data_IF_511743939854
#
_entry.id   IF_511743939854
#
_cell.length_a   1.000
_cell.length_b   1.000
_cell.length_c   1.000
_cell.angle_alpha   90.00
_cell.angle_beta   90.00
_cell.angle_gamma   90.00
#
_symmetry.space_group_name_H-M   'P 1'
#
loop_
_entity.id
_entity.type
_entity.pdbx_description
1 polymer ?
#
# COMPACT_ATOMS: atom_id res chain seq x y z
N UNK A 1 8.91 0.15 17.03
CA UNK A 1 8.04 1.47 16.63
C UNK A 1 9.63 1.41 15.50
N UNK A 2 9.52 1.52 14.02
CA UNK A 2 10.26 2.17 13.48
C UNK A 2 9.96 3.54 12.88
N UNK A 3 10.87 4.54 13.57
CA UNK A 3 10.94 6.04 12.92
C UNK A 3 10.39 6.36 11.99
N UNK A 4 9.39 6.92 11.30
CA UNK A 4 9.12 7.50 9.82
C UNK A 4 9.79 8.45 9.45
N UNK A 5 10.63 8.82 8.60
CA UNK A 5 11.37 9.19 7.77
C UNK A 5 10.37 10.80 7.76
N UNK A 6 11.20 11.93 7.90
CA UNK A 6 10.68 13.29 7.87
C UNK A 6 9.88 13.74 6.29
N UNK A 7 10.62 12.89 5.43
CA UNK A 7 9.64 13.19 4.18
C UNK A 7 8.02 12.10 4.14
N UNK A 8 8.70 11.25 4.55
CA UNK A 8 7.33 10.23 4.59
C UNK A 8 5.94 10.60 5.59
N UNK A 9 6.62 11.24 6.34
CA UNK A 9 5.22 12.52 7.39
C UNK A 9 4.92 13.37 7.00
N UNK A 10 5.82 14.52 6.35
CA UNK A 10 5.50 15.03 5.30
C UNK A 10 4.51 14.95 4.48
N UNK A 11 4.41 13.98 3.65
CA UNK A 11 3.78 13.11 2.57
C UNK A 11 2.08 13.06 3.07
N UNK A 12 2.33 12.26 4.17
CA UNK A 12 1.06 12.16 5.25
C UNK A 12 0.30 13.74 5.49
N UNK A 13 1.05 14.48 6.30
CA UNK A 13 0.16 15.30 6.21
C UNK A 13 -0.63 16.03 4.54
N UNK A 14 0.38 16.17 3.58
CA UNK A 14 0.08 16.81 2.30
C UNK A 14 -1.02 15.66 2.20
N UNK A 15 -1.52 14.71 2.46
CA UNK A 15 -2.75 13.89 2.02
C UNK A 15 -3.94 14.33 3.07
N UNK A 16 -3.31 14.48 4.26
CA UNK A 16 -4.44 15.35 5.31
C UNK A 16 -5.15 16.47 4.45
N UNK A 17 -4.26 17.11 4.14
CA UNK A 17 -4.85 18.58 3.69
C UNK A 17 -5.23 18.45 2.11
N UNK A 18 -4.93 17.99 1.49
CA UNK A 18 -5.92 17.35 0.39
C UNK A 18 -6.74 17.06 0.82
N UNK A 19 -7.16 16.47 0.93
CA UNK A 19 -8.82 15.57 1.40
C UNK A 19 -9.35 16.17 2.57
N UNK A 20 -9.14 17.11 2.77
CA UNK A 20 -9.87 17.70 4.30
C UNK A 20 -10.94 18.60 3.74
N UNK A 21 -11.46 18.61 2.26
CA UNK A 21 -12.92 19.40 1.77
C UNK A 21 -13.78 17.99 1.92
N UNK A 22 -13.40 17.16 1.96
CA UNK A 22 -14.40 15.45 1.89
C UNK A 22 -15.19 15.54 3.26
N UNK A 23 -14.78 16.40 4.29
CA UNK A 23 -15.04 16.67 5.66
C UNK A 23 -16.83 15.57 5.65
N UNK A 24 -16.97 14.86 6.71
CA UNK A 24 -18.08 13.96 6.80
C UNK A 24 -18.83 15.14 7.48
N UNK A 25 -20.34 15.36 6.70
CA UNK A 25 -21.17 16.21 8.10
C UNK A 25 -22.44 15.75 9.01
N UNK A 26 -21.75 14.10 8.63
CA UNK A 26 -22.97 13.61 9.73
C UNK A 26 -22.09 11.88 9.74
N UNK A 27 -21.13 11.79 10.72
CA UNK A 27 -20.57 10.19 11.24
C UNK A 27 -21.85 9.35 11.73
N UNK A 28 -23.17 9.82 12.34
CA UNK A 28 -24.00 8.57 12.27
C UNK A 28 -24.86 8.04 10.98
N UNK A 29 -24.42 8.72 9.93
CA UNK A 29 -24.69 8.25 8.50
C UNK A 29 -23.82 7.33 7.19
N UNK A 30 -22.32 7.23 8.31
CA UNK A 30 -21.13 6.84 7.65
C UNK A 30 -21.54 5.52 6.50
N UNK A 31 -21.35 5.87 5.40
CA UNK A 31 -21.60 4.82 4.31
C UNK A 31 -20.48 3.40 4.65
N UNK A 32 -19.16 3.97 5.46
CA UNK A 32 -18.15 2.73 5.30
C UNK A 32 -18.27 2.05 6.53
N UNK A 33 -19.82 1.84 7.02
CA UNK A 33 -20.01 0.73 7.95
C UNK A 33 -21.21 0.22 7.47
N UNK A 34 -20.94 -1.58 7.31
CA UNK A 34 -22.51 -2.02 6.87
C UNK A 34 -23.74 -1.98 7.27
N UNK A 35 -23.48 -1.59 8.50
CA UNK A 35 -25.19 -1.90 8.90
C UNK A 35 -25.06 -0.07 10.39
N UNK A 36 -23.96 0.73 9.50
CA UNK A 36 -23.88 1.99 10.48
C UNK A 36 -22.43 1.88 11.31
N UNK A 37 -22.15 2.98 11.97
CA UNK A 37 -21.38 2.88 13.11
C UNK A 37 -21.91 2.20 14.37
N UNK A 38 -21.44 1.44 15.04
CA UNK A 38 -21.84 1.00 16.57
C UNK A 38 -21.48 2.19 17.46
N UNK A 39 -21.59 2.43 18.83
CA UNK A 39 -20.66 3.39 19.76
C UNK A 39 -19.63 3.60 19.62
N UNK A 40 -18.84 3.19 19.58
CA UNK A 40 -17.67 2.41 19.55
C UNK A 40 -16.74 3.60 18.03
N UNK A 41 -17.41 2.81 16.95
CA UNK A 41 -16.99 3.73 15.92
C UNK A 41 -17.62 4.79 15.26
N UNK A 42 -18.86 5.19 15.83
CA UNK A 42 -19.44 6.65 15.99
C UNK A 42 -18.60 7.43 17.14
N UNK A 43 -17.91 7.32 17.94
CA UNK A 43 -16.82 7.91 19.18
C UNK A 43 -15.91 8.21 18.28
N UNK A 44 -15.44 6.83 17.38
CA UNK A 44 -13.46 7.34 16.72
C UNK A 44 -13.74 8.37 16.18
N UNK A 45 -14.68 8.05 14.48
CA UNK A 45 -15.28 8.74 13.31
C UNK A 45 -15.98 10.63 13.75
N UNK A 46 -16.07 10.48 15.21
CA UNK A 46 -16.85 11.89 15.53
C UNK A 46 -15.84 12.46 15.77
N UNK A 47 -14.26 12.27 16.20
CA UNK A 47 -13.11 12.98 16.70
C UNK A 47 -12.49 13.19 15.13
N UNK A 48 -10.92 13.76 15.19
CA UNK A 48 -9.70 14.04 14.36
C UNK A 48 -9.77 12.71 13.21
N UNK A 49 -9.16 12.75 12.30
CA UNK A 49 -9.75 11.76 11.11
C UNK A 49 -8.58 10.99 11.51
N UNK A 50 -7.00 11.80 12.05
CA UNK A 50 -6.07 11.16 12.23
C UNK A 50 -5.64 10.24 13.66
N UNK A 51 -6.76 10.82 14.48
CA UNK A 51 -6.96 9.76 16.21
C UNK A 51 -7.54 8.32 15.67
N UNK A 52 -8.48 8.36 14.71
CA UNK A 52 -9.19 6.91 14.05
C UNK A 52 -8.66 5.76 14.38
N UNK A 53 -8.61 4.87 15.56
CA UNK A 53 -7.56 3.56 15.76
C UNK A 53 -7.57 3.13 14.49
N UNK A 54 -6.71 1.58 14.17
CA UNK A 54 -6.67 1.26 13.14
C UNK A 54 -7.62 0.19 13.23
N UNK A 55 -7.46 -0.32 14.14
CA UNK A 55 -8.90 -1.71 14.55
C UNK A 55 -10.17 -0.90 14.22
N UNK A 56 -10.40 0.01 14.13
CA UNK A 56 -11.76 0.79 13.21
C UNK A 56 -11.70 0.88 12.39
N UNK A 57 -10.74 1.52 11.86
CA UNK A 57 -10.26 1.81 10.16
C UNK A 57 -10.24 0.33 9.42
N UNK A 58 -10.05 -0.86 10.04
CA UNK A 58 -10.53 -2.32 9.59
C UNK A 58 -11.80 -2.95 9.93
N UNK A 59 -12.63 -2.09 10.38
CA UNK A 59 -14.26 -2.30 10.40
C UNK A 59 -14.36 -1.54 9.43
N UNK A 60 -14.40 -0.54 8.85
CA UNK A 60 -14.77 0.30 7.96
C UNK A 60 -14.97 -0.20 6.00
N UNK A 61 -15.11 -1.72 6.37
CA UNK A 61 -14.91 -2.18 5.08
C UNK A 61 -16.07 -3.25 4.99
N UNK A 62 -16.96 -3.29 3.77
CA UNK A 62 -17.85 -4.26 3.41
C UNK A 62 -16.78 -5.14 2.78
N UNK A 63 -17.35 -6.28 2.89
CA UNK A 63 -17.08 -7.21 1.83
C UNK A 63 -17.21 -7.41 0.36
N UNK A 64 -17.09 -6.42 -0.23
CA UNK A 64 -17.13 -6.39 -1.53
C UNK A 64 -16.29 -5.52 -2.37
N UNK A 65 -15.58 -6.06 -3.40
CA UNK A 65 -14.23 -5.38 -4.52
C UNK A 65 -14.57 -3.89 -4.77
N UNK A 66 -15.63 -3.86 -4.86
CA UNK A 66 -16.31 -2.75 -5.83
C UNK A 66 -16.04 -0.85 -4.79
N UNK A 67 -15.64 -0.17 -5.18
CA UNK A 67 -15.42 1.26 -4.39
C UNK A 67 -16.92 1.66 -3.95
N UNK A 68 -18.15 1.53 -4.40
CA UNK A 68 -19.09 2.04 -3.89
C UNK A 68 -19.97 1.28 -2.86
N UNK A 69 -19.43 0.31 -2.08
CA UNK A 69 -19.26 -0.44 -0.68
C UNK A 69 -18.37 0.12 0.30
N UNK A 70 -17.85 1.24 -0.07
CA UNK A 70 -17.20 2.06 1.45
C UNK A 70 -18.41 3.22 1.19
N UNK A 71 -19.15 3.19 0.61
CA UNK A 71 -20.67 4.66 0.65
C UNK A 71 -20.16 5.54 -0.45
N UNK A 72 -20.23 6.60 -0.57
CA UNK A 72 -20.60 7.81 -1.69
C UNK A 72 -18.35 8.27 -1.61
N UNK A 73 -18.19 8.87 -3.00
CA UNK A 73 -16.73 8.84 -3.06
C UNK A 73 -16.29 10.05 -1.75
N UNK A 74 -16.99 10.67 -1.67
CA UNK A 74 -16.74 12.10 -0.33
C UNK A 74 -16.88 11.18 0.62
N UNK A 75 -17.30 10.49 1.16
CA UNK A 75 -17.22 9.78 2.46
C UNK A 75 -15.52 8.91 1.86
N UNK A 76 -15.58 7.96 0.77
CA UNK A 76 -13.87 7.45 0.96
C UNK A 76 -12.71 8.04 0.85
N UNK A 77 -13.11 9.36 0.03
CA UNK A 77 -12.18 10.65 0.08
C UNK A 77 -11.72 11.12 1.63
N UNK A 78 -12.77 11.04 2.05
CA UNK A 78 -12.75 11.52 3.45
C UNK A 78 -11.69 10.53 4.62
N UNK A 79 -12.13 9.21 4.64
CA UNK A 79 -11.15 8.48 5.14
C UNK A 79 -9.91 8.06 4.55
N UNK A 80 -9.59 8.48 3.36
CA UNK A 80 -8.51 8.01 2.48
C UNK A 80 -7.07 8.26 2.88
N UNK A 81 -6.35 9.33 3.50
CA UNK A 81 -5.74 9.79 4.27
C UNK A 81 -5.41 8.88 5.69
N UNK A 82 -6.42 8.63 6.23
CA UNK A 82 -6.37 7.84 7.29
C UNK A 82 -6.20 6.46 7.34
N UNK A 83 -6.33 5.83 5.94
CA UNK A 83 -5.95 4.26 5.39
C UNK A 83 -5.21 4.12 5.27
N UNK A 84 -4.62 5.32 4.33
CA UNK A 84 -2.60 5.41 3.74
C UNK A 84 -1.77 5.67 4.80
N UNK A 85 -2.22 6.13 5.63
CA UNK A 85 -1.41 6.31 6.88
C UNK A 85 -1.11 5.26 8.13
N UNK A 86 -2.98 4.47 8.37
CA UNK A 86 -3.10 3.00 8.70
C UNK A 86 -1.94 2.25 7.77
N UNK A 87 -1.14 1.97 6.35
CA UNK A 87 -0.85 1.36 5.57
C UNK A 87 0.53 1.46 6.01
N UNK A 88 1.67 2.56 5.88
CA UNK A 88 2.27 3.42 6.54
C UNK A 88 2.82 2.64 8.11
N UNK A 89 1.76 2.48 8.87
CA UNK A 89 2.34 2.14 10.62
C UNK A 89 2.26 0.80 10.41
N UNK A 90 1.57 0.33 9.90
CA UNK A 90 0.85 -1.34 9.65
C UNK A 90 1.16 -2.12 8.45
N UNK A 91 2.54 -2.25 7.42
CA UNK A 91 2.61 -2.69 6.33
C UNK A 91 1.82 -4.28 6.61
N UNK A 92 2.05 -5.11 7.36
CA UNK A 92 1.46 -6.10 7.64
C UNK A 92 0.25 -6.71 7.05
N UNK A 93 -0.88 -5.61 7.27
CA UNK A 93 -2.42 -5.78 6.47
C UNK A 93 -2.38 -5.77 5.49
N UNK A 94 -1.13 -5.60 4.50
CA UNK A 94 -1.21 -6.07 3.22
C UNK A 94 -0.95 -7.81 2.81
N UNK A 95 -0.25 -8.84 3.83
CA UNK A 95 -0.25 -9.57 3.96
C UNK A 95 -0.93 -10.79 3.90
N UNK A 96 -2.03 -10.51 4.98
CA UNK A 96 -3.04 -11.45 5.70
C UNK A 96 -4.28 -11.45 4.14
N UNK A 97 -4.76 -12.63 4.00
CA UNK A 97 -6.22 -12.37 3.53
C UNK A 97 -7.23 -11.84 4.79
N UNK A 98 -7.08 -11.04 5.00
CA UNK A 98 -8.28 -10.10 6.09
C UNK A 98 -8.35 -8.83 5.41
N UNK A 99 -9.57 -8.46 6.03
CA UNK A 99 -10.12 -7.13 5.54
C UNK A 99 -9.31 -6.08 4.87
N UNK A 100 -8.36 -5.91 5.04
CA UNK A 100 -7.14 -4.66 4.49
C UNK A 100 -6.34 -5.25 3.40
N UNK A 101 -6.68 -6.39 3.29
CA UNK A 101 -6.57 -6.92 1.70
C UNK A 101 -7.19 -7.00 0.90
N UNK A 102 -8.21 -6.76 0.55
CA UNK A 102 -9.20 -5.99 -0.32
C UNK A 102 -9.28 -4.50 -0.49
N UNK A 103 -8.13 -3.64 0.16
CA UNK A 103 -7.55 -2.33 0.30
C UNK A 103 -7.34 -1.87 -1.00
N UNK A 104 -6.23 -2.75 -1.67
CA UNK A 104 -5.85 -2.92 -3.18
C UNK A 104 -6.49 -2.94 -3.73
N UNK A 105 -7.59 -3.65 -4.20
CA UNK A 105 -8.44 -3.92 -5.14
C UNK A 105 -9.95 -2.83 -5.03
N UNK A 106 -9.96 -2.06 -3.58
CA UNK A 106 -10.83 -0.64 -3.66
C UNK A 106 -10.02 -0.37 -4.29
N UNK A 107 -8.94 0.71 -3.79
CA UNK A 107 -8.12 1.50 -4.49
C UNK A 107 -7.32 1.60 -6.07
N UNK A 108 -7.74 0.24 -6.39
CA UNK A 108 -7.05 0.31 -7.66
C UNK A 108 -8.58 0.38 -8.50
N UNK A 109 -9.30 0.62 -8.03
CA UNK A 109 -11.15 1.48 -8.74
C UNK A 109 -11.04 2.70 -8.63
N UNK A 110 -10.48 2.99 -7.44
CA UNK A 110 -10.74 4.74 -7.06
C UNK A 110 -9.42 5.22 -7.33
N UNK A 111 -8.33 4.47 -7.51
CA UNK A 111 -7.25 5.56 -8.01
C UNK A 111 -6.79 5.24 -9.94
N UNK A 112 -7.56 4.73 -10.02
CA UNK A 112 -6.40 4.62 -11.62
C UNK A 112 -7.43 5.38 -12.80
N UNK A 113 -7.14 5.88 -13.40
CA UNK A 113 -7.42 6.81 -14.70
C UNK A 113 -8.76 6.24 -15.01
N UNK A 114 -9.39 4.93 -15.25
CA UNK A 114 -10.63 4.33 -15.93
C UNK A 114 -11.99 4.55 -14.57
N UNK A 115 -11.53 4.64 -13.36
CA UNK A 115 -12.14 4.73 -12.04
C UNK A 115 -12.57 5.93 -11.53
N UNK A 116 -12.50 7.08 -12.31
CA UNK A 116 -12.97 8.53 -12.11
C UNK A 116 -13.09 9.35 -10.50
N UNK A 117 -12.49 8.42 -9.23
CA UNK A 117 -12.68 8.76 -8.15
C UNK A 117 -11.72 10.11 -7.68
N UNK A 118 -10.30 10.14 -7.97
CA UNK A 118 -9.35 10.60 -7.91
C UNK A 118 -9.10 11.68 -8.98
N UNK A 119 -9.46 13.47 -8.63
CA UNK A 119 -9.26 14.28 -9.28
C UNK A 119 -7.83 14.36 -9.69
N UNK A 120 -7.10 15.34 -10.80
CA UNK A 120 -5.77 15.53 -10.79
C UNK A 120 -4.68 16.25 -9.34
N UNK A 121 -5.43 16.97 -8.80
CA UNK A 121 -4.72 17.81 -7.64
C UNK A 121 -4.73 16.42 -6.85
N UNK A 122 -5.36 15.59 -6.54
CA UNK A 122 -5.67 14.28 -5.29
C UNK A 122 -4.78 13.52 -5.63
N UNK A 123 -4.36 12.91 -6.89
CA UNK A 123 -3.47 12.14 -7.40
C UNK A 123 -2.05 11.93 -7.12
N UNK A 124 -1.10 13.52 -7.58
CA UNK A 124 0.16 13.61 -6.78
C UNK A 124 0.26 13.45 -5.29
N UNK A 125 -0.21 13.91 -4.31
CA UNK A 125 -0.14 13.47 -3.15
C UNK A 125 -0.20 12.08 -2.42
N UNK A 126 -1.09 11.08 -3.48
CA UNK A 126 -1.28 10.00 -3.12
C UNK A 126 0.37 9.48 -3.57
N UNK A 127 0.26 9.29 -5.35
CA UNK A 127 1.69 9.11 -5.27
C UNK A 127 2.75 9.76 -4.87
N UNK A 128 3.00 10.12 -4.01
CA UNK A 128 3.80 10.92 -3.29
C UNK A 128 4.26 10.02 -2.35
N UNK A 129 3.51 9.87 -1.88
CA UNK A 129 3.05 9.38 -0.20
C UNK A 129 3.67 7.95 -0.65
N UNK A 130 2.91 7.18 -1.87
CA UNK A 130 3.38 5.52 -2.06
C UNK A 130 4.52 5.35 -2.45
N UNK A 131 5.30 6.81 -3.04
CA UNK A 131 6.36 6.46 -3.51
C UNK A 131 7.40 6.66 -2.26
N UNK A 132 7.19 7.21 -1.72
CA UNK A 132 8.08 7.41 -0.05
C UNK A 132 7.98 6.83 0.73
N UNK A 133 6.56 5.92 0.85
CA UNK A 133 6.45 4.73 1.79
C UNK A 133 7.23 3.43 0.95
N UNK A 134 7.50 3.00 -0.19
CA UNK A 134 8.13 2.36 -0.69
C UNK A 134 9.54 2.69 -0.39
N UNK A 135 10.14 3.61 -0.62
CA UNK A 135 11.36 4.40 -0.76
C UNK A 135 11.99 3.47 1.40
N UNK A 136 10.62 4.03 1.99
CA UNK A 136 10.70 3.81 3.19
C UNK A 136 11.24 2.42 4.09
N UNK A 137 10.10 1.80 3.15
CA UNK A 137 10.25 0.07 3.67
C UNK A 137 11.44 -0.48 2.50
N UNK A 138 11.89 -0.02 1.73
CA UNK A 138 13.44 -0.35 1.15
C UNK A 138 14.86 -0.28 1.97
N UNK A 139 14.54 0.98 3.16
CA UNK A 139 15.38 1.21 3.79
C UNK A 139 15.79 0.47 5.44
N UNK A 140 14.22 -0.16 5.74
CA UNK A 140 14.38 -1.14 6.68
C UNK A 140 15.19 -2.73 6.91
N UNK A 141 15.48 -2.73 7.27
CA UNK A 141 16.96 -3.53 7.71
C UNK A 141 16.46 -5.14 8.52
N UNK A 142 15.54 -5.18 9.27
CA UNK A 142 14.83 -6.63 9.53
C UNK A 142 14.54 -7.15 7.91
N UNK A 143 14.69 -8.30 8.03
CA UNK A 143 14.27 -9.44 7.19
C UNK A 143 12.83 -9.66 7.39
N UNK A 144 11.64 -9.35 8.46
CA UNK A 144 10.50 -9.45 8.34
C UNK A 144 9.78 -8.04 7.62
N UNK A 145 10.57 -6.56 8.34
CA UNK A 145 10.08 -5.51 7.52
C UNK A 145 9.78 -5.92 6.51
N UNK A 146 10.82 -6.40 5.76
CA UNK A 146 11.24 -6.43 4.36
C UNK A 146 10.27 -7.07 3.77
N UNK A 147 9.72 -8.15 3.82
CA UNK A 147 9.20 -9.18 3.82
C UNK A 147 7.54 -8.39 3.18
N UNK A 148 7.17 -7.10 3.90
CA UNK A 148 5.90 -6.28 3.48
C UNK A 148 5.80 -5.21 1.98
N UNK A 149 7.69 -5.40 1.30
CA UNK A 149 7.91 -4.91 0.31
C UNK A 149 7.01 -5.46 -0.50
N UNK A 150 7.27 -6.97 -0.87
CA UNK A 150 7.01 -7.45 -1.41
C UNK A 150 5.28 -7.24 -2.14
N UNK A 151 4.44 -7.42 -0.45
CA UNK A 151 2.98 -6.97 -0.62
C UNK A 151 2.80 -5.84 -1.51
N UNK A 152 3.80 -4.66 -0.56
CA UNK A 152 3.88 -3.50 -1.11
C UNK A 152 3.93 -3.07 -2.29
N UNK A 153 4.60 -3.58 -3.34
CA UNK A 153 4.91 -3.70 -4.69
C UNK A 153 3.67 -4.16 -5.61
N UNK A 154 2.98 -5.79 -5.13
CA UNK A 154 2.31 -6.39 -5.62
C UNK A 154 0.63 -4.80 -5.68
N UNK A 155 0.84 -4.13 -4.43
CA UNK A 155 -0.35 -3.43 -3.65
C UNK A 155 -0.16 -2.27 -4.95
N UNK A 156 0.91 -1.93 -5.57
CA UNK A 156 1.32 -0.60 -6.47
C UNK A 156 1.26 -1.28 -7.56
N UNK A 157 1.26 -2.28 -8.11
CA UNK A 157 1.35 -3.15 -9.77
C UNK A 157 -0.68 -3.22 -10.10
N UNK A 158 -1.36 -3.41 -8.14
CA UNK A 158 -2.85 -3.39 -8.64
C UNK A 158 -3.32 -1.60 -8.68
N UNK A 159 -2.42 -0.88 -8.84
CA UNK A 159 -3.36 0.30 -8.07
C UNK A 159 -2.70 0.96 -9.57
N UNK A 160 -1.87 0.27 -10.41
CA UNK A 160 -1.60 0.85 -11.84
C UNK A 160 -0.85 2.03 -11.45
N UNK A 161 -0.08 2.11 -10.67
CA UNK A 161 1.26 3.17 -10.07
C UNK A 161 2.32 3.17 -11.14
N UNK A 162 2.62 4.46 -11.59
CA UNK A 162 3.48 4.48 -12.09
C UNK A 162 5.02 3.78 -12.30
N UNK A 163 5.34 2.83 -12.96
CA UNK A 163 6.29 1.63 -12.61
C UNK A 163 7.75 2.70 -12.48
N UNK A 164 7.81 3.64 -13.42
CA UNK A 164 9.11 4.34 -13.41
C UNK A 164 9.38 4.77 -11.71
N UNK A 165 8.31 5.39 -11.77
CA UNK A 165 8.79 6.24 -9.97
C UNK A 165 8.65 5.46 -8.81
N UNK A 166 7.85 4.19 -8.92
CA UNK A 166 8.18 3.07 -7.73
C UNK A 166 9.95 2.82 -7.99
N UNK A 167 10.32 2.34 -9.49
CA UNK A 167 11.66 1.78 -9.86
C UNK A 167 12.32 2.69 -9.30
N UNK A 168 12.49 4.21 -9.45
CA UNK A 168 13.35 5.29 -8.91
C UNK A 168 13.23 5.51 -7.63
N UNK A 169 12.39 5.21 -6.64
CA UNK A 169 12.30 4.88 -5.57
C UNK A 169 13.38 3.73 -4.95
N UNK A 170 13.04 2.53 -4.99
CA UNK A 170 14.11 1.84 -4.91
C UNK A 170 15.38 2.03 -5.04
N UNK A 171 15.82 2.63 -6.05
CA UNK A 171 17.06 2.83 -6.52
C UNK A 171 17.76 3.96 -5.43
N UNK A 172 17.03 4.99 -5.09
CA UNK A 172 17.64 5.71 -3.96
C UNK A 172 18.75 5.54 -3.00
N UNK A 173 18.54 3.82 -2.81
CA UNK A 173 19.58 3.96 -2.11
C UNK A 173 20.38 2.59 -2.12
N UNK A 174 21.31 2.73 -3.23
CA UNK A 174 22.31 1.25 -3.48
C UNK A 174 23.05 0.30 -2.13
N UNK A 175 23.25 0.76 -1.41
CA UNK A 175 23.24 -0.09 -0.02
C UNK A 175 22.58 -1.04 0.15
N UNK A 176 21.20 -0.74 -0.09
CA UNK A 176 19.96 -1.63 0.34
C UNK A 176 19.85 -2.81 -0.67
N UNK A 177 20.13 -2.39 -2.05
CA UNK A 177 19.98 -3.45 -3.32
C UNK A 177 19.63 -4.91 -3.00
N UNK A 178 20.92 -5.38 -2.84
CA UNK A 178 20.86 -6.94 -2.64
C UNK A 178 19.86 -7.10 -1.43
N UNK A 179 19.54 -6.42 -0.46
CA UNK A 179 18.75 -7.43 0.43
C UNK A 179 17.18 -6.45 0.15
N UNK A 180 17.79 -5.76 -0.91
CA UNK A 180 15.76 -5.19 -1.23
C UNK A 180 15.03 -6.55 -2.34
N UNK A 181 16.00 -6.79 -3.33
CA UNK A 181 16.60 -8.16 -4.15
C UNK A 181 16.03 -9.09 -3.45
N UNK A 182 16.59 -9.68 -2.64
CA UNK A 182 16.47 -10.87 -1.65
C UNK A 182 14.87 -10.90 -1.27
N UNK A 183 14.15 -9.49 -1.03
CA UNK A 183 12.94 -10.08 0.17
C UNK A 183 12.05 -9.85 -1.55
N UNK A 184 11.92 -8.96 -1.98
CA UNK A 184 11.34 -9.21 -3.44
C UNK A 184 11.12 -10.48 -4.26
N UNK A 185 12.32 -11.19 -4.62
CA UNK A 185 12.53 -12.18 -5.35
C UNK A 185 11.72 -13.35 -4.48
N UNK A 186 12.59 -13.60 -2.97
CA UNK A 186 11.77 -14.06 -1.71
C UNK A 186 9.96 -14.27 -2.06
N UNK A 187 9.60 -13.15 -2.09
CA UNK A 187 8.53 -12.56 -1.97
C UNK A 187 7.65 -13.44 -3.76
N UNK A 188 8.28 -12.84 -4.93
CA UNK A 188 7.73 -13.56 -5.84
C UNK A 188 7.51 -14.53 -6.12
N UNK A 189 8.19 -15.39 -5.64
CA UNK A 189 8.94 -16.47 -5.56
C UNK A 189 9.55 -17.05 -6.58
N UNK A 190 9.96 -16.35 -7.11
CA UNK A 190 11.31 -16.41 -8.75
C UNK A 190 11.87 -17.43 -8.53
N UNK A 191 11.98 -18.61 -8.89
CA UNK A 191 12.51 -19.85 -9.00
C UNK A 191 13.95 -20.18 -9.97
N UNK A 192 15.41 -19.96 -10.54
CA UNK A 192 15.79 -20.04 -11.36
C UNK A 192 15.17 -21.76 -11.82
N UNK A 193 15.05 -22.06 -12.95
CA UNK A 193 14.88 -23.22 -13.94
C UNK A 193 14.56 -24.50 -13.41
N UNK A 194 15.07 -24.71 -12.47
CA UNK A 194 15.56 -26.52 -12.38
C UNK A 194 14.96 -27.03 -10.56
N UNK A 195 13.64 -26.37 -9.99
CA UNK A 195 13.33 -27.09 -9.00
C UNK A 195 11.85 -27.36 -8.86
N UNK A 196 11.05 -27.96 -8.44
CA UNK A 196 10.00 -28.64 -8.39
C UNK A 196 8.88 -27.84 -6.96
N UNK A 197 7.74 -26.54 -7.85
CA UNK A 197 7.42 -26.23 -7.01
C UNK A 197 6.63 -26.61 -5.75
N UNK A 198 7.00 -25.51 -4.90
CA UNK A 198 5.98 -25.36 -3.43
C UNK A 198 4.84 -24.30 -3.79
N UNK A 199 4.20 -23.82 -4.25
CA UNK A 199 2.90 -22.63 -3.62
C UNK A 199 2.68 -21.57 -5.10
N UNK A 200 1.76 -21.12 -4.58
CA UNK A 200 1.07 -20.11 -5.27
C UNK A 200 1.57 -19.66 -6.36
N UNK A 201 1.16 -19.69 -7.57
CA UNK A 201 1.05 -18.47 -9.06
C UNK A 201 0.75 -17.46 -8.52
N UNK A 202 1.05 -16.01 -8.94
CA UNK A 202 0.64 -15.32 -8.98
C UNK A 202 0.53 -14.86 -10.84
N UNK A 203 -0.97 -15.41 -10.76
CA UNK A 203 -1.61 -14.90 -12.30
C UNK A 203 -1.24 -13.12 -13.03
N UNK A 204 -0.42 -12.36 -12.03
CA UNK A 204 -0.38 -11.00 -12.48
C UNK A 204 0.61 -10.32 -13.23
N UNK A 205 1.35 -11.25 -14.27
CA UNK A 205 2.52 -11.73 -15.01
C UNK A 205 3.61 -10.57 -15.60
N UNK A 206 2.45 -9.42 -16.14
CA UNK A 206 3.47 -8.24 -16.95
C UNK A 206 3.59 -7.37 -16.14
N UNK A 207 2.87 -6.94 -14.92
CA UNK A 207 3.01 -5.97 -14.47
C UNK A 207 4.29 -5.96 -13.01
N UNK A 208 4.33 -7.26 -12.36
CA UNK A 208 5.50 -7.58 -11.50
C UNK A 208 6.50 -7.82 -12.19
N UNK A 209 6.68 -8.85 -13.67
CA UNK A 209 7.89 -8.44 -14.38
C UNK A 209 8.99 -7.54 -14.20
N UNK A 210 8.37 -6.19 -14.29
CA UNK A 210 8.92 -4.76 -14.17
C UNK A 210 9.95 -5.26 -13.19
N UNK A 211 9.60 -5.34 -11.98
CA UNK A 211 9.89 -5.52 -10.45
C UNK A 211 10.61 -6.67 -10.22
N UNK A 212 10.20 -7.78 -10.84
CA UNK A 212 11.36 -8.94 -10.93
C UNK A 212 12.47 -8.85 -11.91
N UNK A 213 12.32 -8.30 -12.69
CA UNK A 213 13.63 -8.03 -13.85
C UNK A 213 14.63 -7.03 -12.96
N UNK A 214 13.86 -6.01 -12.32
CA UNK A 214 14.81 -5.07 -11.68
C UNK A 214 15.66 -5.66 -10.36
N UNK A 215 14.54 -6.76 -9.39
CA UNK A 215 15.53 -7.22 -8.90
C UNK A 215 16.43 -8.55 -9.10
N UNK A 216 16.14 -8.99 -9.88
CA UNK A 216 17.30 -10.05 -10.58
C UNK A 216 18.45 -9.26 -11.22
N UNK A 217 18.40 -8.03 -11.52
CA UNK A 217 19.76 -6.97 -12.01
C UNK A 217 20.54 -6.84 -11.05
N UNK A 218 19.33 -6.11 -9.72
CA UNK A 218 20.38 -5.33 -8.25
C UNK A 218 20.50 -7.14 -7.69
N UNK A 219 19.91 -8.23 -7.73
CA UNK A 219 20.90 -9.10 -6.86
C UNK A 219 22.01 -9.41 -7.61
N UNK A 220 21.86 -10.09 -8.87
CA UNK A 220 23.22 -9.92 -9.50
C UNK A 220 24.48 -9.46 -9.27
N UNK A 221 24.07 -8.46 -9.45
CA UNK A 221 25.02 -6.99 -9.12
C UNK A 221 25.79 -6.88 -7.94
N UNK A 222 25.11 -7.35 -6.70
CA UNK A 222 25.42 -7.67 -5.50
C UNK A 222 26.25 -9.20 -5.45
N UNK A 223 26.19 -9.47 -6.23
CA UNK A 223 27.47 -10.89 -5.95
C UNK A 223 26.36 -12.02 -6.05
N UNK A 224 24.96 -12.30 -5.87
CA UNK A 224 23.79 -13.04 -5.64
C UNK A 224 24.56 -14.64 -6.27
N UNK A 225 25.75 -14.94 -7.67
CA UNK A 225 25.76 -16.05 -8.04
C UNK A 225 26.28 -16.69 -6.68
N UNK A 226 27.57 -16.38 -6.11
CA UNK A 226 28.08 -17.15 -5.16
C UNK A 226 27.41 -17.70 -3.67
N UNK A 227 25.95 -17.17 -3.81
CA UNK A 227 25.17 -17.53 -2.25
C UNK A 227 24.81 -19.05 -2.22
N UNK A 228 24.31 -19.45 -3.68
CA UNK A 228 23.81 -20.98 -3.63
C UNK A 228 22.42 -20.76 -3.43
N UNK A 229 21.43 -20.27 -4.47
CA UNK A 229 20.10 -20.57 -4.57
C UNK A 229 19.68 -21.56 -5.45
#
# INVERSE_FOLDING_TARGET
MTERSASLTAAIAALYETFAPYRLEDPARAGFFDFGPNERELRAISGPLRDIPAEVVRTMEFYAPDWRSWGSEAEVKYVLPRVLECLALHPELLGYPSTMSLFKHKLRRGLTPAGAGLRPHEREPVARFLELLLEHQATLSGASERRELGYLVEALVELRFDDARALAALDRHPAQHGPVADALLEHFRVRDADETPRGVFCEHEAGLRVYTDWALERWRAAGGWDAGW
#
